data_IF_265280099314
#
_entry.id   IF_265280099314
#
_cell.length_a   1.000
_cell.length_b   1.000
_cell.length_c   1.000
_cell.angle_alpha   90.00
_cell.angle_beta   90.00
_cell.angle_gamma   90.00
#
_symmetry.space_group_name_H-M   'P 1'
#
loop_
_entity.id
_entity.type
_entity.pdbx_description
1 polymer ?
#
# COMPACT_ATOMS: atom_id res chain seq x y z
N UNK A 1 -13.07 -22.31 7.00
CA UNK A 1 -12.85 -21.31 7.55
C UNK A 1 -12.54 -20.07 6.59
N UNK A 2 -13.37 -19.17 6.70
CA UNK A 2 -12.80 -18.16 5.25
C UNK A 2 -11.48 -17.34 6.08
N UNK A 3 -10.27 -17.97 5.34
CA UNK A 3 -9.05 -17.18 6.33
C UNK A 3 -8.84 -15.73 5.74
N UNK A 4 -8.83 -15.02 6.40
CA UNK A 4 -8.68 -13.40 6.57
C UNK A 4 -7.82 -13.15 5.46
N UNK A 5 -7.89 -12.74 4.12
CA UNK A 5 -7.34 -12.81 3.04
C UNK A 5 -7.00 -11.03 2.93
N UNK A 6 -6.69 -10.23 3.96
CA UNK A 6 -6.37 -9.58 4.18
C UNK A 6 -5.31 -8.61 4.70
N UNK A 7 -4.53 -7.97 4.03
CA UNK A 7 -3.72 -6.82 4.98
C UNK A 7 -4.10 -5.88 5.94
N UNK A 8 -4.01 -5.52 7.05
CA UNK A 8 -4.29 -4.42 7.75
C UNK A 8 -3.12 -2.93 7.70
N UNK A 9 -3.32 -2.28 6.90
CA UNK A 9 -2.21 -1.30 6.99
C UNK A 9 -2.51 -0.14 7.75
N UNK A 10 -1.98 0.14 9.33
CA UNK A 10 -2.43 1.41 9.93
C UNK A 10 -1.55 2.78 9.49
N UNK A 11 -2.22 3.76 8.91
CA UNK A 11 -1.20 4.33 8.35
C UNK A 11 -2.30 6.06 9.22
N UNK A 12 -1.06 7.09 9.13
CA UNK A 12 -1.83 8.71 9.18
C UNK A 12 -2.57 9.03 7.67
N UNK A 13 -3.31 9.78 7.71
CA UNK A 13 -3.84 9.98 6.36
C UNK A 13 -3.48 11.87 6.28
N UNK A 14 -2.53 11.92 5.24
CA UNK A 14 -1.80 13.35 5.37
C UNK A 14 -2.31 14.16 4.34
N UNK A 15 -3.23 13.35 3.35
CA UNK A 15 -4.20 13.88 2.37
C UNK A 15 -5.42 14.27 3.57
N UNK A 16 -5.83 13.65 4.40
CA UNK A 16 -7.15 14.26 5.32
C UNK A 16 -6.18 15.50 5.95
N UNK A 17 -6.16 16.78 5.78
CA UNK A 17 -5.88 17.83 6.24
C UNK A 17 -6.24 17.63 7.90
N UNK A 18 -7.38 17.51 7.97
CA UNK A 18 -8.45 17.50 9.54
C UNK A 18 -8.36 16.89 10.04
N UNK A 19 -7.27 15.40 9.63
CA UNK A 19 -7.21 14.34 10.54
C UNK A 19 -5.78 13.69 10.88
N UNK A 20 -4.85 14.61 10.53
CA UNK A 20 -3.05 14.46 11.07
C UNK A 20 -2.68 13.40 11.66
N UNK A 21 -3.57 13.21 12.93
CA UNK A 21 -3.48 12.52 14.00
C UNK A 21 -4.19 11.47 14.32
N UNK A 22 -5.03 10.77 13.62
CA UNK A 22 -6.08 9.46 13.49
C UNK A 22 -5.00 8.62 12.82
N UNK A 23 -5.39 7.35 14.00
CA UNK A 23 -4.27 6.23 13.01
C UNK A 23 -5.57 6.20 12.26
N UNK A 24 -5.75 5.48 10.95
CA UNK A 24 -6.60 4.81 10.11
C UNK A 24 -5.80 3.33 9.60
N UNK A 25 -7.05 2.22 9.57
CA UNK A 25 -6.78 1.35 9.10
C UNK A 25 -6.92 0.99 7.67
N UNK A 26 -6.35 0.56 6.43
CA UNK A 26 -6.57 0.47 5.18
C UNK A 26 -6.51 -1.16 5.46
N UNK A 27 -7.65 -1.90 4.79
CA UNK A 27 -7.83 -3.16 4.51
C UNK A 27 -7.32 -3.33 3.07
N UNK A 28 -6.26 -3.76 2.72
CA UNK A 28 -5.76 -4.44 1.34
C UNK A 28 -5.55 -6.19 1.19
N UNK A 29 -6.67 -6.45 0.23
CA UNK A 29 -6.65 -7.90 -0.28
C UNK A 29 -5.35 -8.28 -0.49
N UNK A 30 -4.82 -9.93 -0.35
CA UNK A 30 -3.73 -10.40 -0.22
C UNK A 30 -3.75 -10.64 -1.96
N UNK A 31 -2.73 -10.59 -2.78
CA UNK A 31 -2.53 -11.51 -3.68
C UNK A 31 -2.48 -12.50 -3.68
N UNK A 32 -1.76 -13.17 -2.60
CA UNK A 32 -1.77 -14.89 -2.72
C UNK A 32 -3.13 -15.17 -2.54
N UNK A 33 -4.34 -14.25 -2.56
CA UNK A 33 -5.48 -14.96 -2.15
C UNK A 33 -5.90 -15.13 -4.10
N UNK A 34 -5.25 -14.13 -4.23
CA UNK A 34 -5.53 -14.24 -6.24
C UNK A 34 -5.14 -15.33 -7.00
N UNK A 35 -4.11 -15.32 -6.94
CA UNK A 35 -2.61 -15.57 -7.66
C UNK A 35 -1.76 -16.85 -7.08
N UNK A 36 -2.39 -17.45 -5.92
CA UNK A 36 -1.52 -18.28 -4.71
C UNK A 36 0.02 -18.31 -4.11
N UNK A 37 0.72 -17.68 -5.09
CA UNK A 37 1.93 -16.86 -4.52
C UNK A 37 1.98 -15.65 -5.22
N UNK A 38 2.86 -14.64 -4.38
CA UNK A 38 3.01 -13.46 -4.13
C UNK A 38 4.02 -13.46 -5.93
N UNK A 39 3.21 -12.72 -6.91
CA UNK A 39 4.50 -12.23 -7.84
C UNK A 39 5.46 -11.67 -7.44
N UNK A 40 6.77 -11.79 -8.09
CA UNK A 40 7.99 -11.34 -7.97
C UNK A 40 7.59 -10.16 -8.97
N UNK A 41 7.99 -8.57 -8.48
CA UNK A 41 7.93 -7.59 -9.02
C UNK A 41 9.31 -7.19 -9.38
N UNK A 42 9.71 -7.29 -11.18
CA UNK A 42 10.75 -7.02 -11.84
C UNK A 42 11.27 -5.41 -11.80
N UNK A 43 12.54 -5.61 -11.35
CA UNK A 43 12.59 -3.89 -11.31
C UNK A 43 12.63 -2.74 -12.56
N UNK A 44 12.37 -3.13 -13.22
CA UNK A 44 11.75 -2.32 -14.40
C UNK A 44 10.18 -1.53 -14.02
N UNK A 45 9.47 -2.25 -13.05
CA UNK A 45 7.77 -1.84 -12.63
C UNK A 45 8.49 -0.24 -11.87
N UNK A 46 9.36 -0.59 -10.75
CA UNK A 46 9.86 0.23 -10.00
C UNK A 46 10.86 1.62 -11.05
N UNK A 47 10.89 1.25 -11.86
CA UNK A 47 11.40 2.49 -12.30
C UNK A 47 10.42 3.20 -13.31
N UNK A 48 9.68 2.52 -13.54
CA UNK A 48 8.24 3.29 -14.02
C UNK A 48 7.77 4.26 -13.50
N UNK A 49 7.53 3.38 -12.42
CA UNK A 49 6.70 3.66 -11.06
C UNK A 49 7.62 5.23 -10.57
N UNK A 50 8.87 5.08 -10.60
CA UNK A 50 9.29 6.12 -10.08
C UNK A 50 9.35 7.60 -10.75
N UNK A 51 9.61 7.27 -12.00
CA UNK A 51 9.60 8.09 -13.35
C UNK A 51 8.44 8.89 -13.61
N UNK A 52 7.01 7.80 -13.13
CA UNK A 52 5.63 8.62 -13.12
C UNK A 52 5.43 9.28 -11.97
N UNK A 53 6.21 8.98 -10.59
CA UNK A 53 5.83 9.81 -9.17
C UNK A 53 6.39 11.20 -9.36
N UNK A 54 7.53 11.00 -10.31
CA UNK A 54 8.20 12.59 -10.19
C UNK A 54 8.07 13.33 -11.29
N UNK A 55 7.28 12.89 -12.41
CA UNK A 55 6.90 13.64 -13.88
C UNK A 55 5.15 13.99 -13.64
N UNK A 56 4.32 13.61 -12.58
CA UNK A 56 3.09 13.83 -12.45
C UNK A 56 3.00 14.51 -10.98
N UNK A 57 2.03 15.22 -10.74
CA UNK A 57 1.10 16.49 -9.67
C UNK A 57 1.04 15.34 -8.85
N UNK A 58 -0.32 14.68 -9.40
CA UNK A 58 -0.78 13.52 -8.87
C UNK A 58 -0.83 12.53 -7.67
N UNK A 59 0.68 12.30 -8.28
CA UNK A 59 1.38 11.38 -7.01
C UNK A 59 1.99 12.02 -5.90
N UNK A 60 1.78 11.11 -4.89
CA UNK A 60 2.92 11.58 -3.62
C UNK A 60 3.12 10.39 -2.84
N UNK A 61 4.47 10.68 -2.38
CA UNK A 61 5.18 10.08 -1.44
C UNK A 61 5.02 9.82 0.17
N UNK A 62 4.72 9.33 0.45
CA UNK A 62 4.31 9.48 2.12
C UNK A 62 4.82 8.29 2.91
N UNK A 63 5.85 8.55 3.85
CA UNK A 63 6.36 7.79 4.91
C UNK A 63 4.64 7.61 5.94
N UNK A 64 4.18 6.97 5.97
CA UNK A 64 3.01 6.92 6.91
C UNK A 64 2.77 5.51 7.49
N UNK A 65 3.05 4.70 7.05
CA UNK A 65 3.08 3.42 7.56
C UNK A 65 2.94 3.02 9.34
N UNK A 66 2.93 2.91 10.28
CA UNK A 66 2.59 2.49 11.39
C UNK A 66 2.78 1.18 12.04
N UNK A 67 2.08 0.14 11.52
CA UNK A 67 1.65 -1.05 11.27
C UNK A 67 1.47 -1.96 10.48
N UNK A 68 1.52 -2.92 10.11
CA UNK A 68 1.09 -3.78 8.98
C UNK A 68 1.02 -5.44 9.78
N UNK A 69 -0.33 -5.27 9.66
CA UNK A 69 -0.92 -6.63 10.02
C UNK A 69 -1.01 -7.80 9.03
N UNK A 70 -0.78 -9.15 9.03
CA UNK A 70 -0.93 -10.04 8.29
C UNK A 70 -2.26 -10.80 8.05
N UNK A 71 -2.64 -11.62 7.16
CA UNK A 71 -3.65 -11.98 6.60
C UNK A 71 -3.90 -13.33 8.16
N UNK A 72 -3.25 -13.86 8.52
CA UNK A 72 -2.87 -14.97 10.08
C UNK A 72 -2.35 -13.86 10.95
N UNK A 73 -2.49 -12.82 11.12
CA UNK A 73 -2.99 -11.77 12.27
C UNK A 73 -1.46 -11.62 12.96
N UNK A 74 -0.27 -12.19 12.05
CA UNK A 74 1.11 -11.62 11.85
C UNK A 74 1.53 -10.06 11.54
N UNK A 75 2.56 -9.93 12.82
CA UNK A 75 3.21 -8.36 12.48
C UNK A 75 4.37 -8.75 11.64
N UNK A 76 4.33 -7.15 11.07
CA UNK A 76 5.45 -7.21 10.04
C UNK A 76 6.48 -5.75 10.22
N UNK A 77 7.46 -6.27 10.42
CA UNK A 77 8.32 -5.16 10.30
C UNK A 77 8.39 -3.98 9.50
N UNK A 78 8.63 -2.55 9.59
CA UNK A 78 8.00 -1.50 8.98
C UNK A 78 8.87 -0.97 7.73
N UNK A 79 10.02 -1.83 7.84
CA UNK A 79 11.34 -1.97 6.84
C UNK A 79 11.30 -3.28 5.88
N UNK A 80 11.61 -2.53 4.73
CA UNK A 80 11.07 -1.66 4.10
C UNK A 80 9.90 -1.90 3.22
N UNK A 81 8.54 -1.37 3.16
CA UNK A 81 7.18 -1.47 2.95
C UNK A 81 7.20 -0.29 2.11
N UNK A 82 6.41 -0.48 0.74
CA UNK A 82 6.38 0.74 -0.26
C UNK A 82 4.60 0.95 -0.07
N UNK A 83 4.00 1.87 0.50
CA UNK A 83 2.43 1.71 0.16
C UNK A 83 2.55 2.80 -0.23
N UNK A 84 1.57 2.82 -1.80
CA UNK A 84 1.57 4.01 -3.15
C UNK A 84 -0.09 3.67 -2.59
N UNK A 85 -0.51 5.02 -2.63
CA UNK A 85 -1.97 5.44 -3.17
C UNK A 85 -2.04 6.08 -4.92
N UNK A 86 -2.67 5.31 -5.22
CA UNK A 86 -2.85 6.50 -6.93
C UNK A 86 -4.06 6.28 -7.29
N UNK A 87 -4.56 7.63 -7.79
CA UNK A 87 -5.77 7.80 -8.78
C UNK A 87 -5.74 8.03 -10.29
N UNK A 88 -6.12 6.87 -10.60
CA UNK A 88 -6.47 7.04 -12.28
C UNK A 88 -7.10 8.30 -12.66
N UNK A 89 -7.54 8.23 -14.25
CA UNK A 89 -7.54 9.74 -14.91
C UNK A 89 -9.60 9.76 -14.52
N UNK A 90 -9.97 8.16 -14.51
CA UNK A 90 -11.08 8.13 -14.20
C UNK A 90 -11.70 8.40 -12.45
N UNK A 91 -10.85 8.73 -11.76
CA UNK A 91 -11.29 8.82 -10.63
C UNK A 91 -11.06 7.32 -9.59
N UNK A 92 -10.25 6.40 -10.23
CA UNK A 92 -10.27 5.30 -9.29
C UNK A 92 -9.45 4.92 -8.49
N UNK A 93 -9.17 4.46 -7.64
CA UNK A 93 -8.19 4.84 -6.10
C UNK A 93 -7.75 3.23 -6.60
N UNK A 94 -6.35 3.38 -6.57
CA UNK A 94 -5.45 2.17 -6.24
C UNK A 94 -4.88 2.06 -4.86
N UNK A 95 -4.44 1.12 -4.20
CA UNK A 95 -3.71 0.70 -3.20
C UNK A 95 -2.93 -0.36 -3.13
N UNK A 96 -1.55 0.24 -3.04
CA UNK A 96 -0.70 -0.89 -3.29
C UNK A 96 0.69 -1.12 -2.06
N UNK A 97 0.50 -2.14 -1.55
CA UNK A 97 1.41 -2.52 -0.71
C UNK A 97 2.46 -3.50 -0.64
N UNK A 98 3.78 -3.15 -1.27
CA UNK A 98 4.88 -3.69 -1.13
C UNK A 98 5.77 -3.60 -0.57
N UNK A 99 7.04 -4.82 0.02
CA UNK A 99 8.03 -5.16 0.06
C UNK A 99 9.67 -4.88 -0.71
N UNK A 100 10.19 -4.62 -0.61
CA UNK A 100 11.62 -4.35 -1.58
C UNK A 100 12.06 -5.90 -1.27
#
# INVERSE_FOLDING_TARGET
MIMNNFFSVFTYTPWDNLNTKLLTEVKLLSLKSITKTFPVIEPEFFDDLLSNLYNFEHYSWVQCIKRIVGPNNEDYDIAPWNFIWAMDNERKNFSILNSK
#
